data_IF_483594272933
#
_entry.id   IF_483594272933
#
_cell.length_a   1.000
_cell.length_b   1.000
_cell.length_c   1.000
_cell.angle_alpha   90.00
_cell.angle_beta   90.00
_cell.angle_gamma   90.00
#
_symmetry.space_group_name_H-M   'P 1'
#
loop_
_entity.id
_entity.type
_entity.pdbx_description
1 polymer ?
#
# COMPACT_ATOMS: atom_id res chain seq x y z
N UNK A 1 16.92 4.39 -8.07
CA UNK A 1 15.05 5.03 -7.53
C UNK A 1 14.60 3.95 -7.14
N UNK A 2 13.65 4.20 -5.96
CA UNK A 2 13.23 2.86 -4.91
C UNK A 2 11.84 2.58 -6.18
N UNK A 3 11.79 1.04 -5.46
CA UNK A 3 10.50 0.25 -6.53
C UNK A 3 10.25 -0.40 -5.36
N UNK A 4 8.50 -0.42 -5.72
CA UNK A 4 7.56 -0.80 -4.59
C UNK A 4 6.61 -1.85 -5.39
N UNK A 5 6.37 -2.87 -4.84
CA UNK A 5 5.10 -3.45 -5.35
C UNK A 5 3.53 -3.22 -5.43
N UNK A 6 2.92 -2.36 -4.82
CA UNK A 6 2.24 -1.28 -5.19
C UNK A 6 2.33 0.12 -4.53
N UNK A 7 1.67 1.37 -4.99
CA UNK A 7 1.39 2.43 -4.50
C UNK A 7 0.09 2.89 -4.29
N UNK A 8 -0.17 3.15 -3.52
CA UNK A 8 -1.21 4.02 -3.38
C UNK A 8 -1.83 4.92 -2.93
N UNK A 9 -2.29 5.53 -3.61
CA UNK A 9 -2.70 7.30 -3.86
C UNK A 9 -3.68 7.86 -3.03
N UNK A 10 -3.97 8.58 -1.92
CA UNK A 10 -4.06 9.11 -0.76
C UNK A 10 -4.62 7.86 0.18
N UNK A 11 -4.47 8.97 1.36
CA UNK A 11 -4.22 8.22 2.49
C UNK A 11 -5.53 8.30 3.39
N UNK A 12 -6.52 8.30 3.00
CA UNK A 12 -7.97 7.68 3.60
C UNK A 12 -8.37 6.52 3.75
N UNK A 13 -9.85 6.73 4.01
CA UNK A 13 -10.23 4.82 4.53
C UNK A 13 -9.79 3.97 3.29
N UNK A 14 -10.43 4.25 2.70
CA UNK A 14 -10.36 3.41 1.72
C UNK A 14 -8.91 3.49 1.25
N UNK A 15 -7.77 4.17 1.17
CA UNK A 15 -6.36 3.54 0.68
C UNK A 15 -5.79 3.17 2.08
N UNK A 16 -5.74 3.44 2.98
CA UNK A 16 -5.50 3.07 4.46
C UNK A 16 -5.87 1.13 4.46
N UNK A 17 -7.16 1.40 4.11
CA UNK A 17 -7.77 -0.11 3.97
C UNK A 17 -6.62 -0.96 2.88
N UNK A 18 -7.02 -0.54 1.56
CA UNK A 18 -6.18 -1.43 0.65
C UNK A 18 -4.90 -1.86 1.03
N UNK A 19 -3.94 -0.80 1.42
CA UNK A 19 -2.36 -1.25 1.71
C UNK A 19 -2.35 -1.80 3.03
N UNK A 20 -3.56 -2.08 3.65
CA UNK A 20 -3.41 -3.10 4.72
C UNK A 20 -3.85 -4.53 4.58
N UNK A 21 -5.09 -4.53 3.59
CA UNK A 21 -5.14 -5.65 2.59
C UNK A 21 -4.17 -6.11 1.60
N UNK A 22 -3.48 -5.48 1.59
CA UNK A 22 -2.05 -5.87 0.20
C UNK A 22 -0.77 -6.23 1.23
N UNK A 23 -0.71 -5.81 2.19
CA UNK A 23 0.09 -6.59 3.58
C UNK A 23 -0.77 -7.47 4.14
N UNK A 24 -1.78 -7.72 4.39
CA UNK A 24 -2.46 -9.34 4.88
C UNK A 24 -2.28 -10.43 4.05
N UNK A 25 -2.57 -10.15 2.98
CA UNK A 25 -2.47 -11.14 1.66
C UNK A 25 -1.04 -11.47 1.79
N UNK A 26 -0.59 -10.32 1.09
CA UNK A 26 1.11 -10.45 1.05
C UNK A 26 2.14 -9.70 2.21
N UNK A 27 2.19 -10.41 3.01
CA UNK A 27 3.40 -9.50 4.24
C UNK A 27 4.77 -8.97 3.78
N UNK A 28 5.15 -9.82 2.68
CA UNK A 28 6.66 -8.86 2.26
C UNK A 28 6.16 -7.86 1.30
N UNK A 29 4.85 -7.67 0.53
CA UNK A 29 4.63 -6.24 -0.45
C UNK A 29 5.63 -5.36 0.17
N UNK A 30 6.27 -4.45 -0.43
CA UNK A 30 6.64 -2.95 -0.44
C UNK A 30 5.45 -1.94 -0.79
N UNK A 31 4.90 -2.20 0.16
CA UNK A 31 3.50 -0.71 -0.28
C UNK A 31 3.97 0.49 0.08
N UNK A 32 3.61 1.43 -0.71
CA UNK A 32 3.95 3.00 -0.77
C UNK A 32 2.87 3.37 -0.60
N UNK A 33 2.30 4.28 0.55
CA UNK A 33 1.17 5.47 0.45
C UNK A 33 1.35 6.49 0.70
N UNK A 34 0.96 7.43 -0.79
CA UNK A 34 0.94 8.84 -0.50
C UNK A 34 -0.07 9.56 -1.00
N UNK A 35 -0.23 10.80 0.15
CA UNK A 35 -1.38 11.67 -0.16
C UNK A 35 -1.28 12.94 -0.64
#
# INVERSE_FOLDING_TARGET
MAEYDAVVVGAGIVGLSTAYHIKKENPDAQVLVVD
#
